data_IF_476295423355
#
_entry.id   IF_476295423355
#
_cell.length_a   1.000
_cell.length_b   1.000
_cell.length_c   1.000
_cell.angle_alpha   90.00
_cell.angle_beta   90.00
_cell.angle_gamma   90.00
#
_symmetry.space_group_name_H-M   'P 1'
#
loop_
_entity.id
_entity.type
_entity.pdbx_description
1 polymer ?
#
# COMPACT_ATOMS: atom_id res chain seq x y z
N UNK A 1 -7.25 -12.30 58.49
CA UNK A 1 -6.84 -11.62 57.92
C UNK A 1 -7.95 -12.01 56.25
N UNK A 2 -8.26 -11.66 55.65
CA UNK A 2 -9.21 -12.01 54.26
C UNK A 2 -8.00 -11.60 52.81
N UNK A 3 -7.12 -12.67 52.44
CA UNK A 3 -6.69 -12.72 51.60
C UNK A 3 -7.48 -12.48 50.15
N UNK A 4 -7.46 -11.13 50.23
CA UNK A 4 -8.11 -10.90 49.07
C UNK A 4 -7.21 -11.22 47.32
N UNK A 5 -7.65 -12.13 47.31
CA UNK A 5 -6.84 -12.61 45.79
C UNK A 5 -7.34 -11.85 44.64
N UNK A 6 -5.54 -10.84 44.07
CA UNK A 6 -6.54 -9.42 42.47
C UNK A 6 -6.09 -10.49 41.77
N UNK A 7 -7.74 -10.99 41.24
CA UNK A 7 -8.34 -11.61 39.68
C UNK A 7 -7.17 -10.38 39.24
N UNK A 8 -6.10 -10.82 38.68
CA UNK A 8 -5.53 -10.05 37.79
C UNK A 8 -5.96 -10.11 36.24
N UNK A 9 -6.82 -9.49 35.17
CA UNK A 9 -6.97 -9.44 33.93
C UNK A 9 -5.92 -10.07 32.84
N UNK A 10 -6.49 -11.37 32.46
CA UNK A 10 -5.28 -11.72 31.37
C UNK A 10 -5.38 -10.86 30.38
N UNK A 11 -4.31 -10.87 29.87
CA UNK A 11 -3.89 -9.61 28.54
C UNK A 11 -4.24 -10.46 27.64
N UNK A 12 -5.75 -10.36 26.69
CA UNK A 12 -6.00 -10.70 25.52
C UNK A 12 -4.98 -10.65 24.48
N UNK A 13 -4.71 -9.42 24.42
CA UNK A 13 -4.06 -8.60 23.24
C UNK A 13 -2.83 -9.59 23.15
N UNK A 14 -1.77 -10.24 24.51
CA UNK A 14 -0.68 -10.87 24.66
C UNK A 14 -1.06 -12.21 24.22
N UNK A 15 -2.57 -12.59 23.85
CA UNK A 15 -2.86 -14.22 23.82
C UNK A 15 -2.85 -14.54 22.06
N UNK A 16 -2.63 -13.54 21.17
CA UNK A 16 -2.20 -13.77 19.76
C UNK A 16 -1.22 -14.66 19.46
N UNK A 17 -1.20 -15.61 19.16
CA UNK A 17 -0.29 -16.74 18.89
C UNK A 17 -0.26 -16.53 17.25
N UNK A 18 0.54 -16.02 16.36
CA UNK A 18 1.32 -16.21 15.39
C UNK A 18 1.31 -17.82 14.80
N UNK A 19 0.87 -17.85 13.89
CA UNK A 19 0.98 -19.36 13.95
C UNK A 19 2.30 -19.24 13.04
N UNK A 20 3.37 -19.74 13.72
CA UNK A 20 4.70 -20.13 13.02
C UNK A 20 4.85 -21.32 12.20
N UNK A 21 3.76 -21.77 11.50
CA UNK A 21 3.94 -22.78 10.18
C UNK A 21 3.98 -22.02 8.76
N UNK A 22 4.54 -22.74 7.74
CA UNK A 22 4.59 -22.46 6.58
C UNK A 22 2.81 -22.61 5.62
N UNK A 23 3.27 -21.11 5.00
CA UNK A 23 1.81 -21.23 4.31
C UNK A 23 1.04 -22.28 3.69
N UNK A 24 0.22 -22.60 3.86
CA UNK A 24 -0.48 -23.88 3.42
C UNK A 24 -0.18 -24.26 2.05
N UNK A 25 0.11 -24.94 1.33
CA UNK A 25 0.37 -25.27 -0.12
C UNK A 25 -1.42 -25.25 -1.17
N UNK A 26 -2.51 -25.68 0.05
CA UNK A 26 -3.28 -25.14 -0.59
C UNK A 26 -4.35 -23.65 -0.66
N UNK A 27 -3.50 -22.89 0.18
CA UNK A 27 -3.54 -21.69 0.27
C UNK A 27 -2.65 -20.42 -1.16
N UNK A 28 -1.52 -21.27 -1.26
CA UNK A 28 -0.35 -20.63 -1.69
C UNK A 28 -0.77 -20.14 -3.13
N UNK A 29 -0.80 -19.10 -3.56
CA UNK A 29 -1.16 -18.39 -5.00
C UNK A 29 0.12 -18.85 -6.32
N UNK A 30 0.11 -20.03 -6.63
CA UNK A 30 0.55 -19.92 -7.68
C UNK A 30 0.37 -18.98 -9.25
N UNK A 31 1.53 -18.56 -9.71
CA UNK A 31 0.92 -17.30 -11.25
C UNK A 31 1.56 -18.31 -11.65
N UNK A 32 1.16 -19.03 -12.93
CA UNK A 32 1.80 -19.43 -14.18
C UNK A 32 1.63 -17.99 -14.95
N UNK A 33 3.04 -17.66 -15.23
CA UNK A 33 3.09 -16.27 -16.40
C UNK A 33 3.39 -17.53 -17.32
N UNK A 34 3.00 -17.17 -18.57
CA UNK A 34 3.09 -18.03 -20.19
C UNK A 34 2.88 -16.55 -21.06
N UNK A 35 4.42 -16.41 -21.92
CA UNK A 35 4.84 -15.25 -22.53
C UNK A 35 5.14 -14.29 -21.74
N UNK A 36 5.50 -13.28 -22.51
CA UNK A 36 5.99 -12.04 -21.92
C UNK A 36 3.96 -11.27 -21.58
N UNK A 37 4.10 -10.85 -20.43
CA UNK A 37 2.59 -9.98 -20.21
C UNK A 37 2.79 -8.75 -20.52
N UNK A 38 3.77 -8.25 -21.10
CA UNK A 38 3.70 -7.21 -21.63
C UNK A 38 3.82 -6.80 -22.87
N UNK A 39 3.81 -8.00 -23.86
CA UNK A 39 3.80 -8.24 -25.53
C UNK A 39 3.02 -7.61 -26.08
N UNK A 40 2.17 -6.72 -25.53
CA UNK A 40 0.66 -5.80 -26.06
C UNK A 40 1.31 -4.75 -25.78
N UNK A 41 1.67 -4.37 -24.55
CA UNK A 41 2.08 -3.12 -23.74
C UNK A 41 1.97 -1.84 -25.14
N UNK A 42 1.00 -0.60 -25.22
CA UNK A 42 1.69 0.37 -25.72
C UNK A 42 3.09 1.35 -25.26
N UNK A 43 3.81 1.57 -25.91
CA UNK A 43 5.41 2.02 -25.30
C UNK A 43 4.91 3.60 -24.91
N UNK A 44 4.89 4.10 -23.89
CA UNK A 44 4.50 5.18 -23.19
C UNK A 44 5.35 6.27 -23.07
N UNK A 45 5.50 7.52 -24.00
CA UNK A 45 6.25 8.63 -24.56
C UNK A 45 6.92 8.91 -22.34
N UNK A 46 8.19 9.14 -22.21
CA UNK A 46 8.95 9.20 -21.41
C UNK A 46 8.49 10.70 -20.43
N UNK A 47 8.15 11.62 -21.75
CA UNK A 47 7.96 13.21 -21.35
C UNK A 47 6.22 12.92 -21.39
N UNK A 48 5.57 13.57 -20.46
CA UNK A 48 4.05 13.74 -20.56
C UNK A 48 3.78 15.12 -21.17
N UNK A 49 2.55 15.24 -21.83
CA UNK A 49 2.19 16.33 -22.61
C UNK A 49 2.47 17.50 -21.68
N UNK A 50 2.24 18.95 -22.07
CA UNK A 50 2.11 19.92 -21.34
C UNK A 50 0.74 20.09 -20.53
N UNK A 51 1.05 20.58 -18.74
CA UNK A 51 -0.44 20.75 -18.35
C UNK A 51 -1.69 21.29 -19.32
N UNK A 52 -2.96 21.37 -19.15
CA UNK A 52 -4.05 21.68 -19.30
C UNK A 52 -4.82 21.52 -18.37
N UNK A 53 -5.59 22.63 -17.26
CA UNK A 53 -6.14 22.38 -16.32
C UNK A 53 -7.86 21.61 -17.12
N UNK A 54 -7.94 20.45 -16.42
CA UNK A 54 -9.02 20.11 -16.73
C UNK A 54 -10.21 19.55 -15.55
N UNK A 55 -11.28 19.68 -15.46
CA UNK A 55 -12.61 19.23 -14.92
C UNK A 55 -11.71 19.79 -13.22
N UNK A 56 -11.43 18.64 -12.43
CA UNK A 56 -10.91 18.43 -10.98
C UNK A 56 -9.74 19.45 -10.74
N UNK A 57 -8.73 19.19 -11.61
CA UNK A 57 -7.60 19.50 -11.64
C UNK A 57 -7.22 21.16 -12.01
N UNK A 58 -7.52 22.22 -11.18
CA UNK A 58 -7.61 23.60 -11.74
C UNK A 58 -5.68 23.56 -11.55
N UNK A 59 -5.86 25.01 -12.53
CA UNK A 59 -4.24 25.58 -12.29
C UNK A 59 -3.70 25.99 -10.78
N UNK A 60 -4.60 26.72 -10.31
CA UNK A 60 -4.49 26.93 -8.53
C UNK A 60 -4.27 25.99 -7.81
N UNK A 61 -4.78 24.38 -7.97
CA UNK A 61 -4.25 23.16 -7.42
C UNK A 61 -3.19 22.63 -7.93
N UNK A 62 -2.28 23.04 -9.50
CA UNK A 62 -1.21 22.72 -10.00
C UNK A 62 0.12 23.77 -9.13
N UNK A 63 -0.38 25.01 -9.25
CA UNK A 63 0.25 25.97 -8.29
C UNK A 63 0.62 26.16 -7.35
N UNK A 64 -0.23 25.27 -6.19
CA UNK A 64 0.15 25.19 -4.88
C UNK A 64 0.43 23.39 -4.70
N UNK A 65 0.88 22.60 -5.96
CA UNK A 65 1.32 21.73 -5.40
C UNK A 65 3.26 22.03 -5.94
N UNK A 66 2.82 22.53 -6.72
CA UNK A 66 4.21 23.11 -7.56
C UNK A 66 5.25 24.00 -6.63
N UNK A 67 4.32 24.49 -5.26
CA UNK A 67 4.90 25.67 -4.52
C UNK A 67 5.23 24.93 -3.66
N UNK A 68 4.55 23.42 -3.20
CA UNK A 68 3.98 22.34 -1.89
C UNK A 68 5.84 21.62 -2.22
N UNK A 69 6.07 21.50 -3.52
CA UNK A 69 7.19 20.14 -4.01
C UNK A 69 7.94 21.11 -4.79
N UNK A 70 9.24 21.32 -4.29
CA UNK A 70 10.49 21.57 -5.40
C UNK A 70 10.68 20.89 -6.40
N UNK A 71 11.45 21.24 -7.36
CA UNK A 71 11.57 20.47 -8.81
C UNK A 71 12.36 19.09 -8.60
N UNK A 72 12.61 18.92 -6.99
CA UNK A 72 12.81 17.48 -6.97
C UNK A 72 12.21 16.27 -6.51
N UNK A 73 10.86 16.35 -6.13
CA UNK A 73 9.80 15.95 -5.94
C UNK A 73 9.43 15.07 -7.08
N UNK A 74 10.29 13.90 -7.52
CA UNK A 74 9.84 12.46 -7.50
C UNK A 74 11.74 11.95 -7.51
#
# INVERSE_FOLDING_TARGET
AYIQSKKKYKPVAQKVRAVLGTCPEKFRIERHITGDPLATMPKLSPTPPPFVPTGRYTQERKEAFDKAHGDDFL
#
